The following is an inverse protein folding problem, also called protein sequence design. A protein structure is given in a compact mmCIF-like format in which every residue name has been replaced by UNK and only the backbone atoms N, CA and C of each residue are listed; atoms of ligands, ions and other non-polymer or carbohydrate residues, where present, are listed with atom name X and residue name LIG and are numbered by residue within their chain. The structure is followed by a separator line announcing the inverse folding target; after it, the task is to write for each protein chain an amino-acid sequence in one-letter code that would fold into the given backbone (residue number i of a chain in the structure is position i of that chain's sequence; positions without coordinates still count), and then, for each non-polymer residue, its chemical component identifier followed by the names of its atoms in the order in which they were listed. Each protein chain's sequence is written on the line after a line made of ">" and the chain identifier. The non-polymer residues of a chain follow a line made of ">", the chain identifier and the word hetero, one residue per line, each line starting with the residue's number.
data_IF_866431666948
#
_entry.id   IF_866431666948
#
_cell.length_a   1.000
_cell.length_b   1.000
_cell.length_c   1.000
_cell.angle_alpha   90.00
_cell.angle_beta   90.00
_cell.angle_gamma   90.00
#
_symmetry.space_group_name_H-M   'P 1'
#
loop_
_entity.id
_entity.type
_entity.pdbx_description
1 polymer ?
#
# COMPACT_ATOMS: atom_id res chain seq x y z
N UNK A 1 10.26 6.93 -5.30
CA UNK A 1 9.61 5.66 -4.61
C UNK A 1 9.42 4.83 -5.79
N UNK A 2 9.51 3.09 -5.31
CA UNK A 2 9.29 2.31 -6.16
C UNK A 2 8.57 1.16 -4.79
N UNK A 3 7.52 0.44 -5.43
CA UNK A 3 7.03 -0.71 -4.66
C UNK A 3 6.85 -2.16 -5.21
N UNK A 4 7.52 -2.85 -5.19
CA UNK A 4 7.55 -4.42 -5.35
C UNK A 4 6.09 -5.06 -5.19
N UNK A 5 5.54 -5.80 -5.40
CA UNK A 5 4.24 -6.53 -5.47
C UNK A 5 4.11 -7.60 -6.36
N UNK A 6 3.70 -8.84 -6.17
CA UNK A 6 3.46 -9.84 -6.93
C UNK A 6 2.58 -9.69 -8.20
N UNK A 7 3.20 -9.69 -9.66
CA UNK A 7 2.64 -9.12 -10.56
C UNK A 7 0.90 -9.64 -10.91
N UNK A 8 0.19 -10.62 -10.40
CA UNK A 8 -0.86 -10.97 -10.49
C UNK A 8 -1.66 -10.32 -9.35
N UNK A 9 -1.77 -9.09 -8.24
CA UNK A 9 -1.82 -8.39 -7.50
C UNK A 9 -2.16 -6.96 -7.58
N UNK A 10 -2.84 -6.26 -7.12
CA UNK A 10 -2.83 -4.54 -7.82
C UNK A 10 -2.26 -3.90 -6.14
N UNK A 11 -1.68 -2.80 -5.85
CA UNK A 11 -1.62 -2.24 -5.00
C UNK A 11 -2.76 -1.28 -4.38
N UNK A 12 -3.02 -1.24 -3.04
CA UNK A 12 -4.20 -0.72 -2.46
C UNK A 12 -3.43 0.54 -1.71
N UNK A 13 -4.04 2.17 -2.64
CA UNK A 13 -3.25 3.25 -2.30
C UNK A 13 -3.57 3.94 -1.30
N UNK A 14 -4.67 3.29 -0.44
CA UNK A 14 -4.97 3.43 0.87
C UNK A 14 -4.06 2.77 1.88
N UNK A 15 -3.89 1.84 1.90
CA UNK A 15 -2.79 0.84 2.80
C UNK A 15 -1.21 2.00 2.31
N UNK A 16 -0.82 2.14 1.40
CA UNK A 16 0.25 3.31 0.67
C UNK A 16 0.26 4.30 1.29
N UNK A 17 -0.89 5.03 1.42
CA UNK A 17 -0.83 6.37 1.99
C UNK A 17 -0.75 6.68 3.32
N UNK A 18 -1.23 5.87 4.16
CA UNK A 18 -1.46 4.75 5.39
C UNK A 18 -0.06 4.84 5.90
N UNK A 19 1.06 3.85 5.06
CA UNK A 19 1.96 3.53 5.61
C UNK A 19 3.37 4.80 5.72
N UNK A 20 3.05 5.37 4.60
CA UNK A 20 4.07 6.63 4.29
C UNK A 20 3.71 8.09 4.89
N UNK A 21 2.19 8.00 5.14
CA UNK A 21 1.44 9.18 5.72
C UNK A 21 1.67 10.38 5.18
N UNK A 22 1.60 10.47 3.64
CA UNK A 22 1.67 11.64 2.52
C UNK A 22 0.80 10.72 1.66
N UNK A 23 0.42 12.14 0.58
CA UNK A 23 -0.13 11.59 -0.66
C UNK A 23 0.81 11.05 -1.54
N UNK A 24 0.20 10.22 -2.68
CA UNK A 24 0.74 9.39 -3.52
C UNK A 24 0.16 9.62 -4.53
N UNK A 25 1.01 9.63 -5.45
CA UNK A 25 0.82 10.19 -6.95
C UNK A 25 1.12 8.67 -8.27
N UNK A 26 0.95 8.36 -9.13
CA UNK A 26 1.61 8.05 -9.93
C UNK A 26 2.87 8.03 -10.60
N UNK A 27 4.22 7.97 -10.65
CA UNK A 27 5.13 8.22 -11.28
C UNK A 27 5.12 8.58 -12.99
N UNK A 28 5.43 9.43 -14.05
CA UNK A 28 5.88 9.13 -14.81
C UNK A 28 7.22 9.05 -14.76
N UNK A 29 7.49 7.57 -15.56
CA UNK A 29 8.72 7.44 -15.53
C UNK A 29 10.07 8.37 -16.74
N UNK A 30 10.69 8.74 -16.63
CA UNK A 30 11.55 9.78 -17.68
C UNK A 30 12.85 9.23 -17.33
N UNK A 31 13.76 9.48 -18.19
CA UNK A 31 14.81 8.98 -18.38
C UNK A 31 15.56 9.34 -17.62
N UNK A 32 15.39 11.02 -16.94
CA UNK A 32 15.85 11.14 -15.15
C UNK A 32 15.89 10.87 -14.26
N UNK A 33 14.72 9.62 -14.05
CA UNK A 33 14.36 8.40 -12.84
C UNK A 33 15.67 7.57 -12.89
N UNK A 34 16.41 7.55 -14.06
CA UNK A 34 17.39 6.36 -13.93
C UNK A 34 17.22 5.17 -14.31
N UNK A 35 15.29 5.01 -14.63
CA UNK A 35 15.03 3.59 -14.55
C UNK A 35 14.20 3.31 -15.98
N UNK A 36 14.60 2.12 -15.81
CA UNK A 36 14.12 1.52 -17.40
C UNK A 36 12.29 1.17 -17.42
N UNK A 37 11.55 1.77 -17.72
CA UNK A 37 9.77 1.85 -17.54
C UNK A 37 10.23 0.35 -18.34
N UNK A 38 8.85 -0.97 -17.77
CA UNK A 38 9.02 -1.98 -18.09
C UNK A 38 9.92 -2.81 -17.74
N UNK A 39 11.12 -2.52 -17.43
CA UNK A 39 12.30 -3.89 -16.98
C UNK A 39 12.78 -3.57 -15.68
N UNK A 40 11.66 -2.51 -15.04
CA UNK A 40 12.57 -2.65 -13.61
C UNK A 40 12.68 -3.54 -12.65
N UNK A 41 13.77 -4.24 -12.03
CA UNK A 41 13.24 -5.28 -11.05
C UNK A 41 14.09 -4.77 -9.61
N UNK A 42 13.93 -5.67 -8.28
CA UNK A 42 14.47 -5.86 -7.18
C UNK A 42 15.97 -5.48 -7.13
N UNK A 43 16.64 -6.43 -8.13
CA UNK A 43 18.49 -6.82 -7.65
C UNK A 43 18.84 -6.10 -8.49
N UNK A 44 20.21 -5.30 -7.80
CA UNK A 44 20.68 -4.43 -8.71
C UNK A 44 20.24 -2.93 -8.61
N UNK A 45 19.00 -2.88 -7.72
CA UNK A 45 18.39 -1.40 -8.64
C UNK A 45 18.60 -0.18 -8.25
N UNK A 46 19.08 0.78 -8.93
CA UNK A 46 19.72 2.25 -8.70
C UNK A 46 18.84 2.97 -8.73
N UNK A 47 18.62 4.06 -7.96
CA UNK A 47 17.89 5.04 -7.44
C UNK A 47 18.34 5.92 -7.40
N UNK A 48 18.16 7.01 -7.87
CA UNK A 48 18.86 8.67 -7.34
C UNK A 48 17.88 8.86 -6.36
N UNK A 49 18.51 10.07 -5.59
CA UNK A 49 18.03 10.64 -4.25
C UNK A 49 17.66 9.94 -3.11
N UNK A 50 17.03 10.37 -2.72
CA UNK A 50 16.54 9.77 -1.15
C UNK A 50 15.29 8.95 -1.58
N UNK A 51 15.34 8.44 -2.61
CA UNK A 51 14.04 7.12 -3.09
C UNK A 51 14.15 5.84 -2.19
N UNK A 52 12.96 5.41 -1.97
CA UNK A 52 12.32 4.41 -0.84
C UNK A 52 12.06 3.31 -1.81
N UNK A 53 12.46 1.84 -1.68
CA UNK A 53 12.03 1.12 -2.32
C UNK A 53 11.40 0.28 -1.38
N UNK A 54 9.96 -0.34 -1.69
CA UNK A 54 9.17 -0.78 -0.63
C UNK A 54 8.76 -2.44 -1.30
N UNK A 55 8.47 -3.41 -0.12
CA UNK A 55 8.22 -4.86 -0.85
C UNK A 55 6.75 -5.14 -0.40
N UNK A 56 5.74 -5.86 -0.99
CA UNK A 56 4.37 -5.90 -0.53
C UNK A 56 5.21 -7.98 0.11
N UNK A 57 4.32 -8.43 1.38
CA UNK A 57 3.72 -9.26 1.73
C UNK A 57 3.95 -10.25 0.90
N UNK A 58 3.30 -10.12 -0.25
CA UNK A 58 2.85 -11.71 -1.37
C UNK A 58 4.20 -12.06 -1.44
N UNK A 59 5.78 -10.96 -1.38
CA UNK A 59 6.74 -11.37 -1.91
C UNK A 59 7.80 -12.33 -1.06
N UNK A 60 7.44 -12.16 0.31
CA UNK A 60 7.99 -12.86 1.19
C UNK A 60 8.15 -14.22 1.29
N UNK A 61 9.39 -14.96 1.25
CA UNK A 61 9.68 -16.35 1.08
C UNK A 61 9.14 -16.58 -0.27
N UNK A 62 9.27 -15.92 -1.11
CA UNK A 62 9.08 -16.44 -3.11
C UNK A 62 10.33 -16.55 -3.37
N UNK A 63 10.28 -17.64 -4.22
CA UNK A 63 11.51 -18.39 -5.12
C UNK A 63 10.92 -18.56 -6.49
N UNK A 64 11.84 -18.65 -7.43
CA UNK A 64 11.68 -18.69 -9.16
C UNK A 64 10.49 -17.89 -9.39
N UNK A 65 10.91 -16.36 -8.96
CA UNK A 65 9.76 -15.16 -9.56
C UNK A 65 10.98 -14.80 -11.26
N UNK A 66 10.19 -14.30 -11.83
CA UNK A 66 11.08 -13.99 -12.76
C UNK A 66 10.24 -12.10 -12.57
N UNK A 67 11.21 -11.49 -12.97
CA UNK A 67 11.64 -9.81 -12.61
C UNK A 67 12.43 -8.79 -13.70
N UNK A 68 12.19 -7.53 -13.82
CA UNK A 68 13.18 -6.72 -14.83
C UNK A 68 14.41 -7.04 -14.21
N UNK A 69 15.36 -7.03 -15.38
CA UNK A 69 16.43 -7.07 -14.73
C UNK A 69 17.71 -5.37 -14.63
N UNK A 70 16.60 -4.63 -15.10
CA UNK A 70 17.15 -3.18 -14.66
C UNK A 70 18.08 -2.51 -16.06
N UNK A 71 17.36 -3.37 -16.58
CA UNK A 71 17.93 -3.10 -18.62
C UNK A 71 17.72 -3.61 -19.50
N UNK A 72 17.17 -2.72 -20.61
CA UNK A 72 15.79 -2.76 -21.78
C UNK A 72 16.38 -4.56 -22.54
N UNK A 73 15.08 -4.92 -21.98
CA UNK A 73 14.94 -6.10 -23.26
C UNK A 73 15.24 -7.06 -22.08
N UNK A 74 15.70 -6.78 -20.98
CA UNK A 74 16.24 -8.02 -20.19
C UNK A 74 15.30 -7.93 -18.79
N UNK A 75 15.53 -9.82 -18.07
CA UNK A 75 14.45 -10.37 -17.30
C UNK A 75 15.33 -10.79 -16.59
N UNK A 76 15.20 -11.03 -15.24
CA UNK A 76 15.64 -12.04 -14.40
C UNK A 76 14.32 -13.28 -14.23
N UNK A 77 14.89 -14.76 -14.33
CA UNK A 77 14.25 -15.75 -13.80
C UNK A 77 14.86 -16.42 -12.88
N UNK A 78 14.25 -17.37 -12.46
CA UNK A 78 14.65 -17.63 -10.83
C UNK A 78 14.94 -16.91 -9.77
N UNK A 79 14.02 -15.96 -9.39
CA UNK A 79 14.41 -14.68 -8.09
C UNK A 79 13.69 -15.45 -7.47
N UNK A 80 14.65 -15.63 -6.14
CA UNK A 80 14.73 -15.93 -4.72
C UNK A 80 14.95 -14.72 -4.25
N UNK A 81 13.84 -14.32 -3.09
CA UNK A 81 13.84 -12.93 -2.12
C UNK A 81 14.90 -13.12 -1.32
N UNK A 82 15.00 -14.75 -0.36
CA UNK A 82 15.45 -14.20 0.51
C UNK A 82 17.14 -14.20 0.26
N UNK A 83 17.26 -14.70 -1.24
CA UNK A 83 18.87 -14.76 -1.71
C UNK A 83 19.38 -13.63 -2.18
N UNK A 84 18.72 -13.32 -2.73
CA UNK A 84 18.71 -12.06 -4.26
C UNK A 84 18.38 -10.73 -3.28
N UNK A 85 17.61 -10.45 -2.76
CA UNK A 85 17.07 -9.38 -2.11
C UNK A 85 16.70 -9.79 -0.39
N UNK A 86 18.05 -10.08 0.47
CA UNK A 86 17.70 -10.12 1.88
C UNK A 86 17.68 -9.13 3.08
N UNK A 87 17.91 -8.25 2.27
CA UNK A 87 17.40 -7.02 3.27
C UNK A 87 15.87 -6.37 3.09
N UNK A 88 15.67 -6.77 2.45
CA UNK A 88 13.46 -6.54 1.85
C UNK A 88 13.03 -6.78 3.08
N UNK A 89 12.33 -5.03 3.56
CA UNK A 89 10.72 -5.45 4.63
C UNK A 89 9.65 -5.19 3.99
N UNK A 90 9.04 -6.42 4.25
CA UNK A 90 7.61 -6.68 3.62
C UNK A 90 6.66 -5.79 4.67
N UNK A 91 6.00 -5.28 3.76
CA UNK A 91 5.06 -4.75 4.18
C UNK A 91 3.46 -4.92 3.20
N UNK A 92 2.29 -4.84 4.04
CA UNK A 92 0.85 -4.97 3.58
C UNK A 92 0.15 -3.88 2.85
N UNK A 93 0.58 -4.06 1.64
CA UNK A 93 -0.16 -2.92 0.42
C UNK A 93 -0.91 -3.84 -0.90
N UNK A 94 -0.97 -5.12 -0.77
CA UNK A 94 -1.95 -5.54 -2.20
C UNK A 94 -3.66 -5.41 -1.78
N UNK A 95 -4.02 -4.60 -2.46
CA UNK A 95 -5.92 -5.08 -2.20
C UNK A 95 -6.14 -6.64 -2.20
N UNK A 96 -7.29 -6.58 -1.35
CA UNK A 96 -8.23 -8.00 -1.12
C UNK A 96 -8.74 -8.50 -2.64
N UNK A 97 -8.01 -9.75 -3.26
CA UNK A 97 -8.80 -10.43 -4.20
C UNK A 97 -9.70 -11.99 -4.01
N UNK A 98 -10.36 -12.12 -4.93
CA UNK A 98 -11.14 -13.48 -4.84
C UNK A 98 -10.50 -14.28 -4.56
N UNK A 99 -11.11 -15.38 -3.59
CA UNK A 99 -10.14 -16.74 -3.34
C UNK A 99 -8.88 -16.11 -2.33
N UNK A 100 -8.80 -14.77 -1.64
CA UNK A 100 -7.55 -14.68 -1.11
C UNK A 100 -7.36 -14.98 0.58
N UNK A 101 -6.33 -14.97 1.23
CA UNK A 101 -6.60 -15.71 2.11
C UNK A 101 -7.17 -14.77 3.77
N UNK A 102 -8.12 -15.31 4.15
CA UNK A 102 -9.03 -14.48 5.54
C UNK A 102 -7.92 -14.14 6.84
N UNK A 103 -7.46 -13.00 6.99
CA UNK A 103 -6.61 -12.82 8.19
C UNK A 103 -6.93 -13.24 9.78
N UNK A 104 -8.43 -13.87 9.53
CA UNK A 104 -8.85 -14.03 10.73
C UNK A 104 -8.79 -15.61 10.73
N UNK A 105 -9.68 -16.17 9.77
CA UNK A 105 -9.35 -17.90 9.65
C UNK A 105 -8.45 -18.91 8.87
N UNK A 106 -7.44 -18.04 8.34
CA UNK A 106 -6.39 -18.79 7.59
C UNK A 106 -6.46 -19.04 6.24
N UNK A 107 -8.17 -19.23 5.80
CA UNK A 107 -8.28 -20.33 4.47
C UNK A 107 -8.13 -18.86 3.00
N UNK A 108 -8.88 -19.53 2.36
CA UNK A 108 -8.87 -19.02 0.93
C UNK A 108 -10.74 -18.87 1.26
N UNK A 109 -10.99 -18.25 1.82
CA UNK A 109 -12.67 -17.47 2.00
C UNK A 109 -12.92 -16.35 1.44
N UNK A 110 -12.24 -15.38 0.90
CA UNK A 110 -12.49 -13.88 0.38
C UNK A 110 -13.36 -14.15 -0.55
N UNK A 111 -14.28 -13.31 -0.73
CA UNK A 111 -14.97 -13.35 -1.92
C UNK A 111 -15.78 -11.64 -2.26
N UNK A 112 -15.45 -11.47 -3.49
CA UNK A 112 -15.41 -10.05 -3.78
C UNK A 112 -17.00 -10.53 -4.88
N UNK A 113 -18.00 -9.21 -4.44
CA UNK A 113 -19.24 -8.87 -5.17
C UNK A 113 -19.51 -7.70 -5.08
N UNK A 114 -20.22 -7.30 -6.33
CA UNK A 114 -20.94 -5.78 -6.44
C UNK A 114 -21.72 -5.85 -5.41
N UNK A 115 -22.25 -4.79 -5.08
CA UNK A 115 -23.31 -4.13 -4.18
C UNK A 115 -23.99 -2.78 -4.78
N UNK A 116 -24.81 -2.44 -4.29
CA UNK A 116 -25.63 -0.84 -4.81
C UNK A 116 -25.75 -0.59 -3.01
N UNK A 117 -24.91 0.63 -2.85
CA UNK A 117 -24.84 1.04 -1.71
C UNK A 117 -26.18 1.97 -1.34
N UNK A 118 -27.06 1.44 -0.62
CA UNK A 118 -28.25 2.55 0.43
C UNK A 118 -28.47 3.20 1.24
N UNK A 119 -27.24 3.36 1.97
CA UNK A 119 -26.56 3.87 2.85
C UNK A 119 -25.60 4.07 3.67
N UNK A 120 -25.06 4.78 3.89
CA UNK A 120 -23.48 5.36 5.27
C UNK A 120 -23.80 5.83 6.40
N UNK A 121 -22.95 5.32 7.10
CA UNK A 121 -22.85 6.21 8.37
C UNK A 121 -21.41 5.98 8.58
N UNK A 122 -20.75 7.74 9.07
CA UNK A 122 -19.37 8.22 9.33
C UNK A 122 -19.73 8.16 10.58
N UNK A 123 -18.57 7.57 11.12
CA UNK A 123 -17.46 8.73 12.77
C UNK A 123 -16.79 9.21 12.36
N UNK A 124 -17.47 10.74 12.57
CA UNK A 124 -16.46 11.74 11.91
C UNK A 124 -15.70 12.41 13.51
N UNK A 125 -16.36 11.59 14.31
CA UNK A 125 -15.19 11.95 15.87
C UNK A 125 -15.26 13.36 15.70
N UNK A 126 -14.12 14.17 16.41
CA UNK A 126 -13.84 15.55 16.31
C UNK A 126 -13.39 16.04 15.68
N UNK A 127 -13.04 15.68 14.12
CA UNK A 127 -12.24 16.29 13.23
C UNK A 127 -12.55 17.80 12.62
N UNK A 128 -14.23 17.68 12.45
CA UNK A 128 -14.31 18.86 12.30
C UNK A 128 -14.42 20.15 13.60
N UNK A 129 -15.14 19.69 14.77
CA UNK A 129 -15.18 20.16 15.51
C UNK A 129 -14.24 20.95 16.31
N UNK A 130 -12.95 20.31 16.43
CA UNK A 130 -11.97 20.75 17.38
C UNK A 130 -11.36 21.99 15.90
N UNK A 131 -11.26 21.48 14.66
CA UNK A 131 -11.17 22.93 13.52
C UNK A 131 -11.95 23.92 13.49
N UNK A 132 -13.01 24.18 13.93
CA UNK A 132 -13.78 25.28 14.17
C UNK A 132 -14.37 25.87 15.71
N UNK A 133 -13.18 24.90 16.52
CA UNK A 133 -12.80 25.49 17.83
C UNK A 133 -14.77 25.18 18.66
N UNK A 134 -15.10 23.98 17.91
CA UNK A 134 -16.55 24.21 18.43
C UNK A 134 -16.61 23.42 19.84
N UNK A 135 -17.02 24.44 20.86
CA UNK A 135 -17.25 23.35 22.43
C UNK A 135 -18.57 23.75 23.13
N UNK A 136 -18.71 22.69 24.06
CA UNK A 136 -19.92 22.82 24.57
C UNK A 136 -19.46 22.58 26.05
N UNK A 137 -20.44 23.22 26.81
CA UNK A 137 -20.33 22.74 28.28
C UNK A 137 -20.95 21.51 29.00
N UNK A 138 -20.54 20.82 29.65
CA UNK A 138 -21.49 19.54 30.06
C UNK A 138 -21.89 19.67 31.14
N UNK A 139 -22.82 18.60 31.29
CA UNK A 139 -23.99 18.65 32.66
C UNK A 139 -22.81 19.10 34.18
N UNK A 140 -21.33 18.55 34.26
CA UNK A 140 -20.39 19.17 34.66
C UNK A 140 -19.70 20.36 35.37
N UNK A 141 -20.37 20.76 34.17
CA UNK A 141 -19.79 22.52 33.48
C UNK A 141 -18.37 22.34 33.11
N UNK A 142 -17.88 20.97 32.82
CA UNK A 142 -16.52 20.93 32.12
C UNK A 142 -16.79 21.47 30.23
N UNK A 143 -16.12 22.18 29.94
CA UNK A 143 -16.14 22.45 28.04
C UNK A 143 -15.73 21.20 27.75
N UNK A 144 -16.22 20.75 27.18
CA UNK A 144 -16.18 19.59 26.12
C UNK A 144 -15.83 19.88 23.92
N UNK A 145 -15.45 19.25 23.40
CA UNK A 145 -15.37 19.29 21.69
C UNK A 145 -16.95 18.12 21.40
N UNK A 146 -17.90 18.80 20.82
CA UNK A 146 -18.81 17.76 20.36
C UNK A 146 -18.16 16.87 19.27
N UNK A 147 -18.37 15.10 19.72
CA UNK A 147 -18.17 14.06 18.78
C UNK A 147 -19.68 13.99 17.76
N UNK A 148 -18.91 14.10 16.70
CA UNK A 148 -20.06 13.86 15.06
C UNK A 148 -20.44 12.33 14.88
N UNK A 149 -21.05 12.35 14.29
CA UNK A 149 -21.42 11.01 13.40
C UNK A 149 -22.85 11.56 11.96
N UNK A 150 -22.37 10.70 11.19
CA UNK A 150 -22.95 11.25 9.70
C UNK A 150 -23.90 10.00 9.19
#
# INVERSE_FOLDING_TARGET
>A
MVVFIRGDLEINETKLVNYLKDEIHPAVITEECGLNAGYIGPVGLKINGDSIVLYDRSLENRNNLSCGANEDEYHYKGLDMQRDVPDAKYHDFAKAYEGGICPKCGKKTIRISRGIEVGNIFQLGDKYTKAMNMTYVDQNGEIKTPIMGC
#
